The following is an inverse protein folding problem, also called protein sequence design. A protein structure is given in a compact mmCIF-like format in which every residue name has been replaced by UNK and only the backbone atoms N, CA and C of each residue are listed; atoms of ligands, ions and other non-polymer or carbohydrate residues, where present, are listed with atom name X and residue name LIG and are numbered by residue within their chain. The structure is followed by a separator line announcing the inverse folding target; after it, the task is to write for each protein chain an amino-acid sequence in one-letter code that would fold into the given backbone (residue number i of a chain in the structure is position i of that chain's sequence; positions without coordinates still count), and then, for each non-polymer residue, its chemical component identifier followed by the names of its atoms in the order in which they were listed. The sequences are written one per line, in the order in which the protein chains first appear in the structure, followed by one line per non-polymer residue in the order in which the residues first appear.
data_IF_075324050825
#
_entry.id   IF_075324050825
#
_cell.length_a   1.000
_cell.length_b   1.000
_cell.length_c   1.000
_cell.angle_alpha   90.00
_cell.angle_beta   90.00
_cell.angle_gamma   90.00
#
_symmetry.space_group_name_H-M   'P 1'
#
loop_
_entity.id
_entity.type
_entity.pdbx_description
1 polymer ?
#
# COMPACT_ATOMS: atom_id res chain seq x y z
N UNK A 1 14.38 -0.56 10.00
CA UNK A 1 13.39 -0.65 11.25
C UNK A 1 14.42 -1.62 12.87
N UNK A 2 14.48 -2.36 12.34
CA UNK A 2 15.44 -3.25 13.08
C UNK A 2 16.61 -2.95 13.36
N UNK A 3 17.33 -2.31 12.74
CA UNK A 3 19.07 -2.13 12.90
C UNK A 3 18.62 -0.48 13.64
N UNK A 4 17.64 0.41 13.79
CA UNK A 4 17.11 1.54 14.22
C UNK A 4 16.88 1.53 15.76
N UNK A 5 16.32 0.30 15.97
CA UNK A 5 15.97 -0.32 17.39
C UNK A 5 16.61 -0.58 18.41
N UNK A 6 17.87 -1.35 17.34
CA UNK A 6 18.55 -2.37 18.40
C UNK A 6 20.13 -2.24 18.18
N UNK A 7 20.39 -0.96 17.51
CA UNK A 7 21.75 -0.85 17.05
C UNK A 7 22.35 -1.95 15.94
N UNK A 8 21.93 -2.84 16.33
CA UNK A 8 22.31 -4.36 15.28
C UNK A 8 22.63 -3.90 13.71
N UNK A 9 23.58 -3.81 13.37
CA UNK A 9 24.20 -3.77 11.90
C UNK A 9 24.23 -5.45 11.12
N UNK A 10 24.52 -6.13 11.93
CA UNK A 10 25.27 -7.98 11.60
C UNK A 10 24.65 -8.45 10.38
N UNK A 11 23.35 -7.33 10.12
CA UNK A 11 22.14 -8.20 9.42
C UNK A 11 22.97 -7.56 7.83
N UNK A 12 23.68 -6.40 7.75
CA UNK A 12 23.77 -5.35 6.44
C UNK A 12 25.33 -6.41 6.37
N UNK A 13 25.36 -7.69 5.93
CA UNK A 13 26.45 -8.25 5.25
C UNK A 13 26.67 -8.14 3.87
N UNK A 14 27.01 -9.37 2.98
CA UNK A 14 27.81 -9.34 1.85
C UNK A 14 25.90 -9.96 0.95
N UNK A 15 25.25 -10.38 1.53
CA UNK A 15 24.32 -11.17 1.49
C UNK A 15 23.14 -10.11 1.38
N UNK A 16 22.99 -9.06 1.95
CA UNK A 16 22.11 -7.79 2.07
C UNK A 16 22.97 -6.66 0.92
N UNK A 17 23.75 -7.17 0.91
CA UNK A 17 24.45 -5.90 -0.08
C UNK A 17 24.10 -6.44 -1.44
N UNK A 18 24.37 -7.30 -1.84
CA UNK A 18 23.96 -8.24 -3.20
C UNK A 18 22.14 -8.19 -3.56
N UNK A 19 21.54 -8.37 -2.48
CA UNK A 19 20.08 -8.14 -2.07
C UNK A 19 19.65 -6.54 -2.75
N UNK A 20 20.65 -5.41 -1.77
CA UNK A 20 19.88 -3.92 -2.62
C UNK A 20 20.25 -3.97 -4.16
N UNK A 21 21.53 -4.31 -4.40
CA UNK A 21 21.84 -4.44 -5.85
C UNK A 21 20.67 -4.97 -6.73
N UNK A 22 20.40 -5.77 -6.27
CA UNK A 22 19.52 -7.06 -7.39
C UNK A 22 18.19 -5.89 -7.46
N UNK A 23 17.70 -4.83 -5.96
CA UNK A 23 16.90 -4.21 -5.83
C UNK A 23 17.00 -3.20 -7.19
N UNK A 24 17.98 -2.06 -6.65
CA UNK A 24 18.54 -1.70 -7.60
C UNK A 24 18.14 -1.83 -9.04
N UNK A 25 19.18 -2.72 -9.57
CA UNK A 25 18.67 -3.05 -11.21
C UNK A 25 16.97 -3.43 -11.57
N UNK A 26 16.52 -4.49 -10.56
CA UNK A 26 15.01 -4.63 -11.19
C UNK A 26 14.31 -3.25 -11.11
N UNK A 27 14.41 -2.17 -9.89
CA UNK A 27 13.78 -1.31 -10.16
C UNK A 27 14.11 -0.43 -11.12
N UNK A 28 15.16 -0.27 -11.70
CA UNK A 28 15.75 0.90 -12.90
C UNK A 28 15.02 -0.40 -14.46
N UNK A 29 15.19 -1.52 -14.62
CA UNK A 29 14.78 -2.54 -15.35
C UNK A 29 13.13 -2.04 -15.95
N UNK A 30 12.83 -2.00 -14.62
CA UNK A 30 11.00 -2.02 -14.45
C UNK A 30 10.53 -0.42 -14.42
N UNK A 31 11.70 0.79 -14.65
CA UNK A 31 11.22 1.94 -15.63
C UNK A 31 10.97 1.74 -16.88
N UNK A 32 11.54 0.38 -17.76
CA UNK A 32 11.37 0.16 -18.84
C UNK A 32 11.67 1.52 -19.96
N UNK A 33 13.39 2.25 -20.00
CA UNK A 33 13.01 3.23 -20.39
C UNK A 33 13.67 2.60 -21.93
N UNK A 34 14.48 1.39 -21.90
CA UNK A 34 15.34 0.99 -23.21
C UNK A 34 14.51 0.32 -24.07
N UNK A 35 13.60 -0.36 -22.89
CA UNK A 35 13.21 -1.71 -23.33
C UNK A 35 12.37 -2.50 -22.43
N UNK A 36 11.49 -3.43 -22.55
CA UNK A 36 9.98 -3.95 -21.54
C UNK A 36 11.00 -4.79 -20.35
N UNK A 37 12.24 -4.89 -20.26
CA UNK A 37 12.71 -5.33 -19.32
C UNK A 37 12.79 -7.16 -19.31
N UNK A 38 12.86 -8.04 -18.58
CA UNK A 38 13.53 -9.43 -18.76
C UNK A 38 11.98 -10.08 -17.75
N UNK A 39 11.48 -9.44 -17.46
CA UNK A 39 10.17 -10.22 -16.84
C UNK A 39 9.07 -9.65 -17.92
N UNK A 40 8.38 -11.23 -17.75
CA UNK A 40 6.93 -11.73 -18.28
C UNK A 40 6.10 -12.54 -17.68
N UNK A 41 4.88 -12.74 -17.07
CA UNK A 41 3.84 -13.66 -16.78
C UNK A 41 3.04 -14.31 -17.47
N UNK A 42 2.66 -15.09 -17.46
CA UNK A 42 1.05 -15.62 -17.40
C UNK A 42 1.31 -16.77 -17.02
N UNK A 43 -0.59 -16.96 -16.38
CA UNK A 43 -0.68 -17.93 -15.60
C UNK A 43 -2.14 -18.33 -16.57
N UNK A 44 -2.09 -19.78 -17.20
CA UNK A 44 -3.81 -20.59 -17.16
C UNK A 44 -4.57 -20.37 -16.01
N UNK A 45 -5.25 -19.69 -16.12
CA UNK A 45 -6.23 -19.28 -14.62
C UNK A 45 -7.66 -18.89 -15.68
N UNK A 46 -8.79 -19.24 -15.06
CA UNK A 46 -9.82 -18.24 -15.19
C UNK A 46 -10.36 -16.94 -14.77
N UNK A 47 -9.33 -16.42 -13.44
CA UNK A 47 -9.28 -14.95 -13.01
C UNK A 47 -8.19 -13.93 -13.55
N UNK A 48 -9.11 -13.14 -14.02
CA UNK A 48 -8.89 -12.16 -15.11
C UNK A 48 -7.51 -11.12 -14.51
N UNK A 49 -7.36 -11.30 -13.08
CA UNK A 49 -6.23 -10.23 -12.54
C UNK A 49 -4.89 -11.69 -11.89
N UNK A 50 -5.56 -12.83 -12.22
CA UNK A 50 -4.32 -13.56 -12.18
C UNK A 50 -3.09 -13.96 -13.04
N UNK A 51 -3.45 -13.28 -14.10
CA UNK A 51 -2.93 -13.34 -15.05
C UNK A 51 -2.50 -12.19 -16.06
N UNK A 52 -1.66 -11.29 -16.73
CA UNK A 52 -0.92 -10.49 -17.47
C UNK A 52 -1.36 -10.32 -18.68
N UNK A 53 -2.16 -9.45 -19.73
CA UNK A 53 -2.27 -9.37 -21.02
C UNK A 53 -1.07 -8.79 -21.86
N UNK A 54 -1.28 -8.44 -22.98
CA UNK A 54 -0.30 -8.49 -23.79
C UNK A 54 0.94 -9.13 -23.90
N UNK A 55 0.76 -10.48 -24.06
CA UNK A 55 1.27 -11.77 -23.72
C UNK A 55 2.03 -11.66 -22.77
N UNK A 56 1.64 -11.39 -21.62
CA UNK A 56 2.78 -11.22 -20.46
C UNK A 56 3.51 -9.98 -19.91
N UNK A 57 3.25 -9.25 -21.02
CA UNK A 57 3.76 -7.62 -20.62
C UNK A 57 3.09 -6.69 -19.83
N UNK A 58 1.78 -6.81 -19.87
CA UNK A 58 0.85 -5.53 -19.29
C UNK A 58 0.50 -4.89 -20.08
N UNK A 59 -0.37 -3.79 -19.96
CA UNK A 59 -0.69 -2.58 -20.47
C UNK A 59 0.37 -1.54 -20.80
N UNK A 60 0.91 -1.13 -22.02
CA UNK A 60 1.59 -0.44 -22.20
C UNK A 60 1.92 0.72 -21.51
N UNK A 61 3.51 1.13 -21.16
CA UNK A 61 4.01 2.60 -20.27
C UNK A 61 4.60 3.26 -21.08
N UNK A 62 4.34 4.96 -20.45
CA UNK A 62 5.58 5.79 -21.02
C UNK A 62 6.30 5.58 -20.16
N UNK A 63 7.69 5.39 -20.82
CA UNK A 63 8.73 5.55 -19.27
C UNK A 63 9.13 6.71 -18.72
N UNK A 64 8.55 7.32 -17.84
CA UNK A 64 8.09 8.72 -17.68
C UNK A 64 9.23 8.86 -16.43
N UNK A 65 10.33 7.66 -15.59
CA UNK A 65 11.14 7.88 -14.11
C UNK A 65 10.01 6.48 -13.12
N UNK A 66 8.69 6.78 -12.96
CA UNK A 66 8.37 5.56 -12.50
C UNK A 66 8.16 4.36 -12.60
N UNK A 67 8.20 3.35 -11.35
CA UNK A 67 8.51 1.52 -11.75
C UNK A 67 7.81 1.09 -11.94
N UNK A 68 7.55 0.53 -12.98
CA UNK A 68 6.22 -0.88 -13.41
C UNK A 68 6.28 -1.89 -12.34
N UNK A 69 5.23 -2.04 -11.70
CA UNK A 69 4.65 -3.18 -11.15
C UNK A 69 3.48 -4.19 -11.65
N UNK A 70 3.61 -5.32 -11.95
CA UNK A 70 3.08 -5.87 -13.07
C UNK A 70 1.70 -6.68 -11.89
N UNK A 71 1.69 -6.75 -10.87
CA UNK A 71 1.08 -7.02 -9.59
C UNK A 71 0.89 -6.05 -8.54
N UNK A 72 -0.26 -6.17 -7.84
CA UNK A 72 -0.67 -5.36 -6.80
C UNK A 72 0.07 -5.68 -5.54
N UNK A 73 -0.23 -5.51 -4.15
CA UNK A 73 0.07 -6.20 -2.92
C UNK A 73 -0.88 -7.29 -3.01
N UNK A 74 -2.25 -7.30 -3.74
CA UNK A 74 -3.34 -7.93 -3.78
C UNK A 74 -2.97 -9.41 -4.28
N UNK A 75 -2.25 -9.11 -5.09
CA UNK A 75 -1.81 -10.42 -5.97
C UNK A 75 -2.57 -10.45 -7.51
N UNK A 76 -3.30 -9.07 -7.10
CA UNK A 76 -3.90 -8.91 -8.89
C UNK A 76 -3.29 -8.10 -9.55
N UNK A 77 -3.61 -8.19 -10.88
CA UNK A 77 -2.49 -7.44 -11.84
C UNK A 77 -2.76 -5.84 -12.27
N UNK A 78 -2.00 -5.42 -12.02
CA UNK A 78 -2.41 -3.78 -12.04
C UNK A 78 -3.03 -3.83 -13.34
N UNK A 79 -4.00 -2.64 -13.96
CA UNK A 79 -4.56 -2.10 -14.69
C UNK A 79 -3.54 -1.20 -15.55
N UNK A 80 -3.01 0.13 -15.15
CA UNK A 80 -1.89 0.55 -15.20
C UNK A 80 -0.91 0.42 -14.48
N UNK A 81 0.54 0.40 -14.93
CA UNK A 81 1.62 -0.55 -14.04
C UNK A 81 2.23 0.38 -13.42
N UNK A 82 2.16 1.56 -13.49
CA UNK A 82 3.11 2.68 -12.24
C UNK A 82 1.81 2.80 -11.15
N UNK A 83 2.43 1.83 -10.55
CA UNK A 83 1.10 1.27 -8.90
C UNK A 83 1.89 2.45 -8.22
N UNK A 84 0.81 3.50 -7.74
CA UNK A 84 1.20 4.94 -7.59
C UNK A 84 1.86 4.45 -5.77
N UNK A 85 0.92 4.51 -5.02
CA UNK A 85 1.12 3.91 -3.45
C UNK A 85 2.88 2.64 -3.67
N UNK A 86 2.87 1.83 -4.41
CA UNK A 86 4.18 0.74 -4.19
C UNK A 86 5.60 1.86 -4.74
N UNK A 87 5.38 3.18 -5.69
CA UNK A 87 6.40 4.08 -6.09
C UNK A 87 6.81 4.85 -5.00
N UNK A 88 5.64 5.34 -3.77
CA UNK A 88 5.79 6.24 -3.04
C UNK A 88 6.79 5.07 -1.78
N UNK A 89 6.46 3.97 -1.67
CA UNK A 89 6.80 2.80 -0.99
C UNK A 89 8.42 2.77 -1.14
N UNK A 90 8.52 2.38 -2.67
CA UNK A 90 9.95 2.81 -3.02
C UNK A 90 11.21 3.98 -3.01
N UNK A 91 10.31 5.00 -3.12
CA UNK A 91 11.02 6.03 -2.60
C UNK A 91 11.67 5.77 -1.28
N UNK A 92 10.31 5.99 -0.20
CA UNK A 92 10.63 5.87 0.89
C UNK A 92 12.26 4.47 1.33
N UNK A 93 11.75 3.32 0.99
CA UNK A 93 12.55 2.36 0.87
C UNK A 93 13.94 2.70 0.48
N UNK A 94 14.23 3.07 -0.89
CA UNK A 94 15.65 3.51 -1.38
C UNK A 94 16.17 4.32 -0.46
N UNK A 95 15.64 5.36 -0.16
CA UNK A 95 16.15 6.49 0.99
C UNK A 95 16.78 5.74 2.59
N UNK A 96 16.02 5.07 2.74
CA UNK A 96 15.84 3.88 3.83
C UNK A 96 17.17 3.34 3.77
N UNK A 97 17.56 2.39 2.67
CA UNK A 97 18.64 1.73 2.06
C UNK A 97 20.08 2.76 2.07
N UNK A 98 20.04 3.64 1.24
CA UNK A 98 20.70 4.45 1.06
C UNK A 98 21.59 4.90 2.48
N UNK A 99 20.47 5.47 3.41
CA UNK A 99 21.29 5.34 4.35
C UNK A 99 22.06 4.71 5.54
N UNK A 100 21.54 3.50 5.21
CA UNK A 100 22.25 2.01 6.13
C UNK A 100 23.47 2.04 5.26
N UNK A 101 23.92 1.77 3.63
CA UNK A 101 24.51 1.74 2.92
C UNK A 101 26.16 2.78 3.56
N UNK A 102 25.66 4.25 3.63
CA UNK A 102 26.37 5.33 4.31
C UNK A 102 26.80 5.21 5.37
N UNK A 103 26.02 4.35 6.51
CA UNK A 103 26.37 4.25 7.97
C UNK A 103 27.41 3.30 8.19
N UNK A 104 26.77 2.25 7.70
CA UNK A 104 27.42 0.86 7.96
C UNK A 104 28.27 0.19 6.96
N UNK A 105 27.96 0.38 5.84
CA UNK A 105 28.79 -0.42 4.04
C UNK A 105 29.95 0.14 3.83
N UNK A 106 29.93 1.72 4.34
CA UNK A 106 30.47 2.87 3.91
C UNK A 106 30.85 2.33 2.37
N UNK A 107 29.80 2.45 1.24
CA UNK A 107 29.63 2.25 -0.35
C UNK A 107 29.28 3.42 -0.99
N UNK A 108 29.68 4.50 -1.01
CA UNK A 108 29.20 6.04 -1.09
C UNK A 108 28.72 6.08 -2.78
N UNK A 109 29.09 5.10 -3.61
CA UNK A 109 28.77 4.94 -4.59
C UNK A 109 27.03 4.04 -4.79
N UNK A 110 26.83 3.15 -3.99
CA UNK A 110 25.68 2.98 -4.59
C UNK A 110 24.95 3.26 -4.08
N UNK A 111 25.09 4.13 -2.50
CA UNK A 111 24.22 4.42 -2.04
C UNK A 111 23.67 6.12 -2.51
N UNK A 112 24.64 6.47 -3.48
CA UNK A 112 24.02 7.68 -4.32
C UNK A 112 23.23 6.59 -5.66
N UNK A 113 23.29 5.56 -5.89
CA UNK A 113 22.49 4.80 -6.74
C UNK A 113 21.06 5.32 -6.01
N UNK A 114 21.22 4.74 -4.92
CA UNK A 114 19.67 4.77 -4.25
C UNK A 114 18.99 5.78 -4.14
N UNK A 115 20.07 7.27 -3.88
CA UNK A 115 19.00 8.03 -3.76
C UNK A 115 18.80 9.25 -5.12
N UNK A 116 19.68 8.52 -6.19
CA UNK A 116 19.27 9.24 -7.48
C UNK A 116 17.83 8.44 -7.71
N UNK A 117 18.13 7.33 -7.50
CA UNK A 117 16.46 6.49 -8.58
C UNK A 117 15.44 6.74 -7.46
N UNK A 118 15.50 7.19 -5.92
CA UNK A 118 14.46 7.82 -5.35
C UNK A 118 14.05 9.13 -5.79
N UNK A 119 15.15 9.91 -6.07
CA UNK A 119 14.74 11.57 -6.62
C UNK A 119 13.96 11.49 -7.86
N UNK A 120 14.21 10.67 -8.93
CA UNK A 120 13.82 10.52 -9.90
C UNK A 120 12.17 10.19 -10.09
N UNK A 121 12.00 9.00 -9.20
CA UNK A 121 10.73 8.19 -8.82
C UNK A 121 10.06 9.57 -8.64
N UNK A 122 10.01 10.02 -7.33
CA UNK A 122 9.44 11.58 -6.84
C UNK A 122 9.51 12.63 -7.55
N UNK A 123 10.07 12.73 -8.05
CA UNK A 123 10.00 13.69 -9.54
C UNK A 123 8.92 13.45 -10.56
N UNK A 124 8.64 12.09 -10.72
CA UNK A 124 7.68 11.60 -11.68
C UNK A 124 6.67 10.96 -10.83
N UNK A 125 6.34 10.87 -9.75
CA UNK A 125 5.00 11.04 -8.71
C UNK A 125 4.93 12.54 -8.47
N UNK A 126 5.33 13.64 -8.52
CA UNK A 126 5.30 14.80 -7.94
C UNK A 126 4.12 14.98 -9.65
N UNK A 127 4.84 14.78 -11.06
CA UNK A 127 4.52 14.85 -11.93
C UNK A 127 3.13 14.17 -12.60
N UNK A 128 2.83 13.31 -12.28
CA UNK A 128 1.92 11.92 -13.26
C UNK A 128 1.10 11.45 -12.07
N UNK A 129 1.39 11.20 -10.65
CA UNK A 129 0.49 10.71 -9.45
C UNK A 129 -0.82 11.35 -9.49
N UNK A 130 -1.11 12.93 -9.55
CA UNK A 130 -1.88 13.86 -9.05
C UNK A 130 -3.18 14.00 -9.98
N UNK A 131 -4.24 14.10 -9.47
CA UNK A 131 -5.51 14.43 -10.51
C UNK A 131 -6.30 15.25 -9.69
N UNK A 132 -7.21 16.61 -10.19
CA UNK A 132 -7.85 17.60 -9.96
C UNK A 132 -9.06 17.33 -9.78
N UNK A 133 -9.90 16.18 -8.72
CA UNK A 133 -11.02 15.32 -8.99
C UNK A 133 -12.10 16.89 -8.60
N UNK A 134 -13.16 16.48 -9.32
CA UNK A 134 -14.18 17.73 -9.12
C UNK A 134 -14.69 18.12 -7.76
N UNK A 135 -14.76 16.85 -7.06
CA UNK A 135 -15.58 17.07 -5.48
C UNK A 135 -14.31 17.00 -4.37
N UNK A 136 -13.05 16.50 -4.72
CA UNK A 136 -11.96 16.54 -3.85
C UNK A 136 -10.94 17.28 -3.54
N UNK A 137 -10.50 18.09 -5.16
CA UNK A 137 -9.90 18.55 -5.66
C UNK A 137 -8.46 17.83 -5.46
N UNK A 138 -7.07 17.81 -5.41
CA UNK A 138 -5.79 17.28 -5.60
C UNK A 138 -6.40 16.27 -5.04
N UNK A 139 -6.28 14.75 -5.61
CA UNK A 139 -6.08 13.33 -4.77
C UNK A 139 -5.04 12.64 -5.84
N UNK A 140 -4.56 11.62 -5.09
CA UNK A 140 -3.45 10.96 -6.13
C UNK A 140 -4.15 9.41 -6.66
N UNK A 141 -3.79 9.13 -7.64
CA UNK A 141 -4.57 8.27 -8.65
C UNK A 141 -3.63 6.85 -7.92
N UNK A 142 -4.58 6.13 -7.99
CA UNK A 142 -4.22 4.54 -7.58
C UNK A 142 -2.85 4.21 -8.68
N UNK A 143 -3.37 4.31 -10.03
CA UNK A 143 -2.20 3.71 -10.79
C UNK A 143 -2.17 4.76 -12.62
N UNK A 144 -1.08 4.62 -12.75
CA UNK A 144 -0.95 5.30 -14.44
C UNK A 144 -0.34 4.97 -14.72
N UNK A 145 -0.10 5.69 -16.59
CA UNK A 145 0.33 4.80 -17.52
C UNK A 145 1.67 5.59 -18.15
N UNK A 146 1.93 6.88 -17.64
CA UNK A 146 2.53 7.70 -17.91
C UNK A 146 2.20 8.46 -19.36
N UNK A 147 1.01 7.87 -20.26
CA UNK A 147 0.86 8.46 -21.10
C UNK A 147 -0.69 9.64 -21.02
N UNK A 148 -1.22 9.66 -19.77
CA UNK A 148 -2.03 10.55 -19.27
C UNK A 148 -3.46 9.55 -18.94
N UNK A 149 -3.51 8.06 -18.90
CA UNK A 149 -4.72 7.64 -17.98
C UNK A 149 -4.30 7.42 -16.57
N UNK A 150 -5.78 7.67 -15.91
CA UNK A 150 -5.04 7.62 -14.43
C UNK A 150 -6.53 7.07 -14.09
N UNK A 151 -6.20 5.56 -13.13
CA UNK A 151 -7.28 4.83 -12.81
C UNK A 151 -7.64 5.56 -10.76
N UNK A 152 -8.76 5.91 -10.63
CA UNK A 152 -9.16 6.50 -9.34
C UNK A 152 -10.18 5.07 -8.65
N UNK A 153 -9.00 4.91 -7.58
CA UNK A 153 -9.96 3.87 -6.43
C UNK A 153 -9.25 3.30 -5.45
N UNK A 154 -8.98 2.90 -4.44
CA UNK A 154 -8.02 1.85 -3.95
C UNK A 154 -8.18 0.55 -3.57
N UNK A 155 -7.17 -0.10 -2.91
CA UNK A 155 -7.32 -1.08 -2.90
C UNK A 155 -6.99 -1.38 -1.38
N UNK A 156 -7.66 -3.00 -0.32
CA UNK A 156 -7.14 -2.73 1.31
C UNK A 156 -5.75 -3.38 1.18
N UNK A 157 -5.58 -3.81 0.17
CA UNK A 157 -3.71 -4.14 0.59
C UNK A 157 -2.92 -3.16 0.70
N UNK A 158 -2.02 -3.32 1.43
CA UNK A 158 -0.89 -2.59 1.84
C UNK A 158 0.20 -2.72 0.88
N UNK A 159 1.23 -1.78 0.21
CA UNK A 159 0.74 -0.31 0.42
C UNK A 159 -0.65 -0.01 -0.73
N UNK A 160 -1.11 0.69 -0.03
CA UNK A 160 -2.46 1.36 -0.59
C UNK A 160 -2.54 2.87 -0.33
N UNK A 161 -3.30 3.83 -1.07
CA UNK A 161 -3.50 5.07 -0.79
C UNK A 161 -3.70 5.80 0.50
N UNK A 162 -4.71 4.74 1.04
CA UNK A 162 -5.60 5.33 2.39
C UNK A 162 -3.81 5.21 3.48
N UNK A 163 -2.53 3.84 3.39
CA UNK A 163 -1.72 3.96 4.27
C UNK A 163 -0.51 4.35 4.24
N UNK A 164 -0.24 4.90 3.48
CA UNK A 164 1.01 6.15 2.88
C UNK A 164 1.02 7.03 3.91
N UNK A 165 0.94 7.30 5.16
CA UNK A 165 1.23 7.70 6.43
C UNK A 165 1.80 6.99 7.41
N UNK A 166 0.90 5.63 6.80
CA UNK A 166 1.72 4.34 7.87
C UNK A 166 2.82 4.06 7.81
N UNK A 167 3.23 4.10 6.70
CA UNK A 167 4.71 3.54 5.96
C UNK A 167 5.55 4.48 6.32
N UNK A 168 5.00 5.74 6.16
CA UNK A 168 6.24 6.90 6.09
C UNK A 168 6.25 7.41 5.02
N UNK A 169 5.59 7.13 3.74
CA UNK A 169 5.73 7.92 2.35
C UNK A 169 4.85 9.17 2.63
N UNK A 170 4.39 9.83 2.88
CA UNK A 170 3.26 10.84 3.03
C UNK A 170 2.90 11.23 4.63
N UNK A 171 3.27 12.61 4.10
CA UNK A 171 2.64 13.14 5.50
C UNK A 171 1.14 13.11 6.11
N UNK A 172 0.66 12.61 7.62
CA UNK A 172 -0.46 12.56 7.74
C UNK A 172 -1.08 13.93 7.59
N UNK A 173 -0.95 14.97 7.58
CA UNK A 173 -1.23 16.54 7.15
C UNK A 173 -1.36 16.84 5.92
N UNK A 174 -0.49 15.74 4.76
CA UNK A 174 -0.42 16.42 3.36
C UNK A 174 -1.73 16.98 2.90
N UNK A 175 -2.36 17.96 2.20
CA UNK A 175 -3.48 18.13 1.75
C UNK A 175 -4.05 16.97 0.42
N UNK A 176 -2.99 17.23 -0.42
CA UNK A 176 -3.14 15.45 -1.07
C UNK A 176 -3.62 14.78 -0.63
N UNK A 177 -3.22 13.76 0.59
CA UNK A 177 -3.26 12.62 1.04
C UNK A 177 -4.54 13.05 1.90
N UNK A 178 -4.81 13.81 2.67
CA UNK A 178 -6.12 14.45 3.07
C UNK A 178 -7.39 14.07 2.28
N UNK A 179 -7.18 14.90 0.94
CA UNK A 179 -8.19 14.96 -0.14
C UNK A 179 -8.62 13.26 -0.64
N UNK A 180 -7.39 12.88 -0.77
CA UNK A 180 -7.73 11.16 -0.95
C UNK A 180 -7.97 10.54 -0.02
N UNK A 181 -7.77 10.65 1.26
CA UNK A 181 -8.42 9.87 2.27
C UNK A 181 -9.88 10.00 2.61
N UNK A 182 -10.45 11.36 1.95
CA UNK A 182 -11.76 11.54 1.86
C UNK A 182 -12.10 10.38 0.70
N UNK A 183 -11.61 10.79 0.01
CA UNK A 183 -11.79 10.03 -1.74
C UNK A 183 -12.08 8.52 -1.66
N UNK A 184 -11.34 7.96 -0.95
CA UNK A 184 -11.16 6.58 -0.55
C UNK A 184 -12.22 6.17 0.26
N UNK A 185 -12.60 6.76 1.25
CA UNK A 185 -13.59 6.20 1.80
C UNK A 185 -14.54 6.84 1.62
N UNK A 186 -15.34 6.44 0.09
CA UNK A 186 -16.50 7.32 -0.15
C UNK A 186 -17.07 6.09 -1.66
N UNK A 187 -18.32 6.40 -1.65
CA UNK A 187 -18.69 5.46 -2.93
C UNK A 187 -18.12 5.84 -4.30
N UNK A 188 -17.24 7.04 -3.97
CA UNK A 188 -16.53 7.73 -5.14
C UNK A 188 -15.35 6.34 -5.61
N UNK A 189 -14.79 5.97 -4.30
CA UNK A 189 -13.88 4.72 -5.12
C UNK A 189 -14.88 3.35 -5.10
N UNK A 190 -14.75 3.09 -6.03
CA UNK A 190 -15.15 1.41 -7.05
C UNK A 190 -15.25 0.42 -6.11
N UNK A 191 -14.15 0.24 -4.62
CA UNK A 191 -13.96 -0.92 -3.99
C UNK A 191 -14.40 -0.46 -2.47
N UNK A 192 -14.76 0.86 -2.24
CA UNK A 192 -15.72 1.04 -1.18
C UNK A 192 -16.87 0.49 -0.99
N UNK A 193 -17.33 -0.13 0.35
CA UNK A 193 -18.34 -1.02 0.25
C UNK A 193 -18.97 -0.72 1.71
N UNK A 194 -20.51 -0.29 1.63
CA UNK A 194 -20.87 0.11 2.64
C UNK A 194 -22.44 -0.87 3.46
N UNK A 195 -22.25 -1.40 4.24
CA UNK A 195 -23.97 -2.29 3.95
C UNK A 195 -24.17 -1.95 6.02
N UNK A 196 -25.16 -3.40 6.25
CA UNK A 196 -25.17 -3.48 7.44
C UNK A 196 -24.36 -4.19 8.23
N UNK A 197 -23.28 -4.33 8.36
CA UNK A 197 -22.56 -5.54 9.00
C UNK A 197 -21.46 -4.05 9.12
N UNK A 198 -21.16 -2.97 8.14
CA UNK A 198 -19.97 -2.26 8.30
C UNK A 198 -19.92 -1.41 6.78
N UNK A 199 -18.57 -0.38 6.94
CA UNK A 199 -17.91 0.03 5.89
C UNK A 199 -16.37 -0.44 5.78
N UNK A 200 -15.96 -0.19 4.33
CA UNK A 200 -14.45 0.35 4.56
C UNK A 200 -14.15 -0.57 2.90
N UNK A 201 -12.59 -0.40 2.79
CA UNK A 201 -12.20 -0.74 1.53
C UNK A 201 -12.24 -2.49 0.99
N UNK A 202 -12.51 -2.83 -0.06
CA UNK A 202 -12.01 -4.01 -0.54
C UNK A 202 -11.17 -4.00 -1.70
N UNK A 203 -11.50 -4.65 -2.22
CA UNK A 203 -10.66 -4.69 -3.68
C UNK A 203 -11.16 -5.87 -4.75
N UNK A 204 -10.87 -6.10 -5.97
CA UNK A 204 -11.33 -7.16 -7.13
C UNK A 204 -10.67 -8.90 -6.83
N UNK A 205 -9.73 -8.73 -5.64
CA UNK A 205 -9.28 -9.72 -5.42
C UNK A 205 -10.66 -10.92 -4.51
N UNK A 206 -11.22 -10.34 -4.05
CA UNK A 206 -12.34 -11.24 -3.35
C UNK A 206 -13.47 -11.21 -3.94
N UNK A 207 -14.03 -9.27 -4.72
CA UNK A 207 -14.91 -9.06 -5.84
C UNK A 207 -15.88 -8.15 -4.96
N UNK A 208 -17.08 -7.84 -5.07
CA UNK A 208 -18.08 -7.04 -4.86
C UNK A 208 -17.97 -7.03 -3.53
N UNK A 209 -18.72 -6.48 -2.35
CA UNK A 209 -19.53 -6.37 -1.05
C UNK A 209 -18.45 -6.88 -0.30
N UNK A 210 -17.40 -7.32 -0.40
CA UNK A 210 -16.18 -7.65 0.79
C UNK A 210 -15.23 -6.79 1.12
N UNK A 211 -15.30 -6.55 2.26
CA UNK A 211 -14.96 -5.60 3.07
C UNK A 211 -13.73 -5.85 3.43
N UNK A 212 -12.39 -5.77 3.53
CA UNK A 212 -11.74 -6.07 4.35
C UNK A 212 -10.85 -5.02 5.22
N UNK A 213 -10.96 -5.87 6.26
CA UNK A 213 -10.10 -5.58 7.94
C UNK A 213 -9.04 -4.51 8.07
N UNK A 214 -7.95 -4.79 7.13
CA UNK A 214 -7.43 -4.18 6.49
C UNK A 214 -7.49 -2.48 6.51
N UNK A 215 -8.14 -2.60 5.74
CA UNK A 215 -8.66 -0.92 5.14
C UNK A 215 -9.39 -0.30 6.75
N UNK A 216 -9.81 -0.83 7.83
CA UNK A 216 -10.33 -0.38 8.94
C UNK A 216 -9.16 0.16 9.63
N UNK A 217 -8.40 -1.16 10.14
CA UNK A 217 -7.16 -0.88 10.80
C UNK A 217 -6.02 0.26 10.08
N UNK A 218 -6.03 0.28 8.89
CA UNK A 218 -4.95 1.56 8.18
C UNK A 218 -5.76 2.78 8.18
N UNK A 219 -6.81 2.38 8.19
CA UNK A 219 -8.00 4.26 8.42
C UNK A 219 -7.49 4.41 10.08
N UNK A 220 -7.60 3.66 10.67
CA UNK A 220 -7.16 3.80 12.15
C UNK A 220 -6.16 4.42 12.69
N UNK A 221 -5.07 3.65 11.90
CA UNK A 221 -3.15 3.88 11.92
C UNK A 221 -3.33 5.67 11.74
N UNK A 222 -4.36 5.94 10.48
CA UNK A 222 -3.54 7.09 9.89
C UNK A 222 -4.77 7.90 10.19
N UNK A 223 -5.53 8.39 11.66
CA UNK A 223 -6.51 8.63 12.02
C UNK A 223 -5.81 9.73 13.02
N UNK A 224 -6.57 11.00 13.19
CA UNK A 224 -6.22 12.16 13.75
C UNK A 224 -7.05 12.07 14.93
N UNK A 225 -8.36 11.83 14.51
CA UNK A 225 -9.49 11.74 15.50
C UNK A 225 -10.11 10.58 16.59
N UNK A 226 -9.80 10.49 17.91
CA UNK A 226 -9.75 9.66 18.87
C UNK A 226 -11.21 8.88 18.41
N UNK A 227 -12.43 9.61 18.36
CA UNK A 227 -13.73 9.11 17.78
C UNK A 227 -13.34 8.36 16.64
N UNK A 228 -13.13 8.54 15.27
CA UNK A 228 -12.71 7.72 14.62
C UNK A 228 -12.08 6.60 14.59
N UNK A 229 -11.09 6.52 15.67
CA UNK A 229 -10.16 5.30 15.89
C UNK A 229 -11.38 4.13 16.87
N UNK A 230 -12.24 4.65 17.80
CA UNK A 230 -12.75 3.83 18.46
C UNK A 230 -13.72 3.25 17.21
N UNK A 231 -14.38 4.20 16.27
CA UNK A 231 -15.41 3.49 15.44
C UNK A 231 -14.73 2.58 14.74
N UNK A 232 -13.66 2.07 13.98
CA UNK A 232 -12.67 1.74 13.68
C UNK A 232 -12.43 0.11 14.52
N UNK A 233 -12.41 0.72 15.81
CA UNK A 233 -12.18 -0.78 16.63
C UNK A 233 -13.06 -1.23 17.32
N UNK A 234 -14.30 -0.87 17.23
CA UNK A 234 -15.61 -1.16 17.08
C UNK A 234 -16.22 -2.27 16.15
N UNK A 235 -16.13 -1.61 14.95
CA UNK A 235 -16.34 -2.26 13.41
C UNK A 235 -15.21 -3.32 13.66
N UNK A 236 -14.37 -3.41 13.69
CA UNK A 236 -13.16 -4.89 13.69
C UNK A 236 -13.78 -5.77 14.62
N UNK A 237 -14.07 -5.46 16.23
CA UNK A 237 -14.50 -6.36 17.21
C UNK A 237 -16.09 -6.82 16.74
N UNK A 238 -16.74 -5.99 16.25
CA UNK A 238 -18.39 -6.33 15.63
C UNK A 238 -18.23 -7.47 14.15
N UNK A 239 -17.13 -7.57 13.60
CA UNK A 239 -17.36 -7.66 12.06
C UNK A 239 -16.00 -8.94 12.23
N UNK A 240 -16.06 -9.98 13.30
CA UNK A 240 -15.26 -11.31 13.62
C UNK A 240 -15.83 -12.30 13.80
N UNK A 241 -17.16 -12.06 12.97
CA UNK A 241 -18.31 -13.58 13.14
C UNK A 241 -17.95 -14.28 14.27
N UNK A 242 -17.12 -13.54 15.76
CA UNK A 242 -17.62 -14.57 17.24
C UNK A 242 -16.04 -15.20 16.72
N UNK A 243 -15.12 -15.15 16.23
CA UNK A 243 -14.26 -16.23 16.14
C UNK A 243 -12.66 -15.71 16.62
N UNK A 244 -12.37 -14.59 17.41
CA UNK A 244 -11.39 -13.47 17.73
C UNK A 244 -10.36 -13.44 17.01
N UNK A 245 -10.38 -13.52 15.28
CA UNK A 245 -9.56 -13.30 14.80
C UNK A 245 -9.71 -12.28 13.65
N UNK A 246 -8.41 -11.84 12.58
CA UNK A 246 -8.64 -11.04 12.08
C UNK A 246 -8.98 -11.87 10.47
N UNK A 247 -9.83 -11.75 9.98
CA UNK A 247 -9.85 -12.13 8.69
C UNK A 247 -9.63 -11.56 7.64
N UNK A 248 -9.01 -12.24 6.26
CA UNK A 248 -8.97 -11.33 4.86
C UNK A 248 -10.40 -10.60 4.69
N UNK A 249 -11.43 -10.50 4.58
CA UNK A 249 -12.46 -9.85 4.01
C UNK A 249 -13.90 -10.39 4.67
N UNK A 250 -15.07 -9.41 5.08
CA UNK A 250 -16.15 -9.97 5.18
C UNK A 250 -17.22 -8.88 4.81
N UNK A 251 -18.38 -10.06 4.00
CA UNK A 251 -19.72 -9.31 3.48
C UNK A 251 -19.93 -7.92 4.19
N UNK A 252 -20.22 -7.13 3.47
CA UNK A 252 -20.91 -5.34 3.97
C UNK A 252 -22.50 -5.91 4.84
N UNK A 253 -22.68 -6.53 4.65
CA UNK A 253 -24.25 -6.66 5.14
C UNK A 253 -24.20 -7.96 6.11
N UNK A 254 -23.39 -9.16 6.15
CA UNK A 254 -23.36 -10.09 6.95
C UNK A 254 -21.33 -10.66 6.72
N UNK A 255 -21.03 -10.05 8.40
CA UNK A 255 -19.58 -10.32 8.77
C UNK A 255 -19.59 -12.00 8.88
N UNK A 256 -20.71 -12.68 9.31
CA UNK A 256 -19.86 -14.18 8.95
C UNK A 256 -20.04 -15.20 7.75
N UNK A 257 -20.01 -13.81 6.73
CA UNK A 257 -19.72 -14.74 5.20
C UNK A 257 -18.40 -13.64 5.51
N UNK A 258 -17.29 -14.49 5.61
CA UNK A 258 -15.97 -13.83 5.66
C UNK A 258 -15.03 -15.33 4.96
N UNK A 259 -13.43 -14.62 4.27
CA UNK A 259 -12.55 -15.49 3.47
C UNK A 259 -11.28 -15.47 4.79
N UNK A 260 -10.43 -16.32 4.50
CA UNK A 260 -9.42 -16.79 5.27
C UNK A 260 -9.44 -16.62 6.97
N UNK A 261 -10.02 -17.55 7.65
CA UNK A 261 -10.25 -17.77 9.04
C UNK A 261 -8.62 -17.81 9.46
N UNK A 262 -7.59 -18.01 9.21
CA UNK A 262 -6.07 -17.92 9.61
C UNK A 262 -5.46 -16.96 8.84
N UNK A 263 -5.04 -15.70 8.90
CA UNK A 263 -4.77 -14.68 8.23
C UNK A 263 -3.74 -14.02 8.99
N UNK A 264 -2.12 -14.45 9.20
CA UNK A 264 -1.44 -14.39 10.51
C UNK A 264 -1.09 -12.58 10.06
N UNK A 265 -1.20 -11.87 9.13
CA UNK A 265 -0.41 -11.14 8.70
C UNK A 265 -1.63 -9.87 9.36
N UNK A 266 -2.96 -10.31 9.60
CA UNK A 266 -4.24 -9.34 9.55
C UNK A 266 -4.04 -9.40 11.29
N UNK A 267 -3.82 -10.68 12.05
CA UNK A 267 -3.55 -10.77 13.30
C UNK A 267 -2.42 -9.82 13.72
N UNK A 268 -1.24 -9.87 13.01
CA UNK A 268 0.09 -9.54 13.92
C UNK A 268 -0.72 -7.51 13.54
N UNK A 269 -1.15 -6.98 12.58
CA UNK A 269 -1.45 -5.54 12.22
C UNK A 269 -2.22 -5.25 13.35
N UNK A 270 -3.26 -6.37 13.54
CA UNK A 270 -4.54 -6.16 14.81
C UNK A 270 -3.66 -5.51 16.01
N UNK A 271 -2.80 -6.64 16.45
CA UNK A 271 -2.08 -6.48 17.80
C UNK A 271 -1.09 -5.25 17.62
N UNK A 272 -0.67 -5.22 16.33
CA UNK A 272 -0.11 -3.54 16.32
C UNK A 272 -0.49 -2.54 16.40
N UNK A 273 -1.91 -2.36 16.00
CA UNK A 273 -3.07 -1.16 16.31
C UNK A 273 -3.37 -1.02 17.57
N UNK A 274 -3.53 -2.12 18.55
CA UNK A 274 -3.78 -2.07 19.78
C UNK A 274 -2.50 -1.61 20.38
N UNK A 275 -1.23 -2.30 20.49
CA UNK A 275 -0.07 -1.82 21.30
C UNK A 275 0.35 -0.36 21.09
N UNK A 276 -0.01 0.06 19.46
CA UNK A 276 0.40 1.10 19.19
C UNK A 276 -0.47 2.39 20.08
N UNK A 277 -2.03 2.23 19.87
CA UNK A 277 -2.72 3.16 20.67
C UNK A 277 -2.61 2.97 22.55
N UNK A 278 -2.01 1.66 23.07
CA UNK A 278 -1.71 2.02 24.38
C UNK A 278 -0.18 2.18 24.56
N UNK A 279 0.20 2.37 23.57
CA UNK A 279 2.06 3.23 24.22
C UNK A 279 1.45 4.75 23.69
N UNK A 280 0.48 5.26 23.33
CA UNK A 280 0.25 6.60 23.14
C UNK A 280 -0.64 7.20 23.95
N UNK A 281 -0.97 6.72 25.23
CA UNK A 281 -1.70 6.56 25.98
C UNK A 281 -3.08 6.77 26.32
N UNK A 282 -3.99 6.01 24.93
CA UNK A 282 -5.31 6.09 24.57
C UNK A 282 -5.39 4.58 25.01
N UNK A 283 -4.74 4.10 25.90
CA UNK A 283 -6.19 2.89 27.05
C UNK A 283 -7.38 3.13 27.49
N UNK A 284 -7.64 4.81 27.81
CA UNK A 284 -8.92 5.27 27.79
C UNK A 284 -10.00 5.43 26.97
N UNK A 285 -9.53 5.04 25.64
CA UNK A 285 -10.10 5.23 24.36
C UNK A 285 -10.86 3.41 24.49
N UNK A 286 -9.77 3.04 24.36
CA UNK A 286 -10.05 1.38 24.39
C UNK A 286 -11.01 0.88 25.38
N UNK A 287 -10.55 1.26 26.91
CA UNK A 287 -11.63 0.91 27.64
C UNK A 287 -12.84 1.73 27.84
N UNK A 288 -13.72 2.43 26.63
CA UNK A 288 -14.71 3.18 26.63
C UNK A 288 -15.37 2.40 25.47
N UNK A 289 -15.15 1.06 25.35
CA UNK A 289 -15.40 0.39 24.24
C UNK A 289 -16.53 -0.81 25.03
N UNK A 290 -17.80 -0.72 24.65
CA UNK A 290 -18.70 -1.86 25.63
C UNK A 290 -18.72 -3.14 24.49
#
# INVERSE_FOLDING_TARGET
QYWKLTGDASIFGEEWMQAIEIVLRTFKEQQRKDNLGPYTFQRKTERASDTVMNGGWGNPVKPVGLIASLFRPSDDATIFQFLIPSNFFAVTSLNKAAEVITAVNNNPVLAQECTDLADEVKTALQKYATFNHPEYGAIYAYEVDGYGNQLFMDDANVPNLLAMPYLGDVDINDPIYQNTRKYVWSDNNPYFFKGTAGEGIGGPHVGRDMIWPMSIMIKAFTSQSDKEIQDCIKLLLNTDAGTGFIHESFHKDNATHFTREWFAWQNTLFGELILKLVNEGKLHLLNAIE
#
